data_IF_474135925987
#
_entry.id   IF_474135925987
#
_cell.length_a   1.000
_cell.length_b   1.000
_cell.length_c   1.000
_cell.angle_alpha   90.00
_cell.angle_beta   90.00
_cell.angle_gamma   90.00
#
_symmetry.space_group_name_H-M   'P 1'
#
loop_
_entity.id
_entity.type
_entity.pdbx_description
1 polymer ?
#
# COMPACT_ATOMS: atom_id res chain seq x y z
N UNK A 1 0.34 -22.62 -2.01
CA UNK A 1 1.02 -22.48 -2.92
C UNK A 1 2.75 -23.30 -1.66
N UNK A 2 3.66 -23.33 -3.31
CA UNK A 2 5.14 -24.44 -2.48
C UNK A 2 6.14 -23.14 -2.02
N UNK A 3 7.04 -23.86 -0.79
CA UNK A 3 8.04 -22.89 -0.93
C UNK A 3 9.03 -23.10 -2.45
N UNK A 4 9.32 -21.94 -2.24
CA UNK A 4 9.98 -21.60 -4.29
C UNK A 4 9.60 -21.24 -5.35
N UNK A 5 10.04 -21.48 -6.54
CA UNK A 5 9.13 -21.38 -7.41
C UNK A 5 7.78 -22.14 -7.42
N UNK A 6 6.76 -20.96 -7.75
CA UNK A 6 5.37 -21.82 -8.02
C UNK A 6 5.18 -21.17 -9.61
N UNK A 7 4.77 -22.17 -10.85
CA UNK A 7 4.79 -21.53 -12.13
C UNK A 7 2.78 -21.45 -12.27
N UNK A 8 1.98 -20.13 -12.67
CA UNK A 8 0.93 -20.19 -12.90
C UNK A 8 0.44 -20.19 -13.95
N UNK A 9 -0.02 -21.04 -14.92
CA UNK A 9 -0.32 -21.48 -16.31
C UNK A 9 -1.74 -21.31 -16.86
N UNK A 10 -1.78 -20.79 -18.16
CA UNK A 10 -3.53 -21.43 -18.36
C UNK A 10 -3.80 -20.20 -19.62
N UNK A 11 -4.75 -20.20 -19.85
CA UNK A 11 -5.29 -19.31 -21.16
C UNK A 11 -5.62 -18.07 -20.46
N UNK A 12 -5.40 -16.71 -21.30
CA UNK A 12 -6.11 -15.71 -20.97
C UNK A 12 -7.65 -15.50 -20.50
N UNK A 13 -7.38 -14.59 -19.56
CA UNK A 13 -8.84 -14.52 -18.85
C UNK A 13 -9.22 -15.75 -17.79
N UNK A 14 -8.47 -17.02 -17.49
CA UNK A 14 -8.82 -17.62 -16.17
C UNK A 14 -8.46 -17.46 -15.27
N UNK A 15 -8.42 -15.82 -14.33
CA UNK A 15 -8.20 -15.47 -13.41
C UNK A 15 -6.69 -15.60 -13.00
N UNK A 16 -5.74 -15.95 -13.63
CA UNK A 16 -4.08 -15.94 -13.19
C UNK A 16 -4.02 -14.67 -12.32
N UNK A 17 -4.15 -13.97 -13.05
CA UNK A 17 -3.84 -12.15 -12.12
C UNK A 17 -4.64 -12.08 -10.93
N UNK A 18 -5.82 -12.40 -10.96
CA UNK A 18 -6.41 -12.24 -9.79
C UNK A 18 -6.07 -12.55 -8.76
N UNK A 19 -5.76 -13.91 -8.91
CA UNK A 19 -5.09 -15.16 -7.83
C UNK A 19 -3.35 -14.32 -7.53
N UNK A 20 -2.70 -13.72 -8.59
CA UNK A 20 -1.69 -12.30 -7.24
C UNK A 20 -2.12 -11.24 -7.15
N UNK A 21 -3.26 -10.60 -7.39
CA UNK A 21 -3.64 -9.49 -6.85
C UNK A 21 -4.30 -10.42 -5.54
N UNK A 22 -5.16 -11.08 -5.29
CA UNK A 22 -5.43 -12.08 -3.92
C UNK A 22 -4.29 -12.08 -3.21
N UNK A 23 -3.56 -12.44 -3.31
CA UNK A 23 -2.60 -12.86 -2.27
C UNK A 23 -1.83 -11.25 -2.01
N UNK A 24 -1.83 -9.95 -3.15
CA UNK A 24 -1.42 -8.56 -2.88
C UNK A 24 -2.20 -7.73 -2.16
N UNK A 25 -3.63 -8.10 -2.19
CA UNK A 25 -4.67 -7.54 -1.44
C UNK A 25 -4.27 -8.07 -0.19
N UNK A 26 -4.48 -9.79 0.29
CA UNK A 26 -3.88 -9.79 1.85
C UNK A 26 -2.95 -9.06 2.60
N UNK A 27 -1.77 -8.84 1.43
CA UNK A 27 -0.59 -8.08 2.57
C UNK A 27 -0.82 -6.67 2.57
N UNK A 28 -1.38 -5.95 1.58
CA UNK A 28 -1.44 -4.47 1.50
C UNK A 28 -3.21 -4.01 1.71
N UNK A 29 -3.79 -4.68 1.63
CA UNK A 29 -5.37 -4.16 1.71
C UNK A 29 -5.67 -3.24 0.79
N UNK A 30 -4.91 -3.22 -0.57
CA UNK A 30 -5.07 -2.78 -1.60
C UNK A 30 -4.80 -3.37 -3.00
N UNK A 31 -5.56 -3.23 -3.73
CA UNK A 31 -5.39 -3.55 -5.03
C UNK A 31 -4.11 -3.22 -6.28
N UNK A 32 -3.28 -3.77 -6.33
CA UNK A 32 -2.76 -3.12 -7.52
C UNK A 32 -2.97 -2.38 -9.06
N UNK A 33 -3.91 -2.84 -9.16
CA UNK A 33 -4.70 -2.29 -10.62
C UNK A 33 -5.47 -1.90 -10.68
N UNK A 34 -6.61 -1.55 -9.20
CA UNK A 34 -7.94 -0.31 -8.99
C UNK A 34 -7.91 0.12 -7.62
N UNK A 35 -8.21 0.91 -7.34
CA UNK A 35 -7.97 2.15 -5.92
C UNK A 35 -9.86 1.89 -5.87
N UNK A 36 -11.10 1.29 -6.85
CA UNK A 36 -12.44 0.98 -6.23
C UNK A 36 -12.22 -0.35 -6.06
N UNK A 37 -12.67 -1.15 -4.85
CA UNK A 37 -12.94 -2.29 -4.20
C UNK A 37 -14.05 -2.83 -4.79
N UNK A 38 -14.98 -1.92 -5.30
CA UNK A 38 -16.28 -2.45 -6.17
C UNK A 38 -15.53 -3.70 -7.43
N UNK A 39 -14.52 -3.05 -8.02
CA UNK A 39 -14.25 -3.49 -9.43
C UNK A 39 -13.61 -4.76 -8.89
N UNK A 40 -12.81 -5.25 -8.06
CA UNK A 40 -12.32 -6.62 -7.29
C UNK A 40 -13.45 -7.81 -7.55
N UNK A 41 -14.91 -7.69 -7.31
CA UNK A 41 -15.92 -8.40 -6.91
C UNK A 41 -16.54 -8.36 -8.27
N UNK A 42 -17.00 -10.13 -8.53
CA UNK A 42 -17.46 -10.35 -9.46
C UNK A 42 -18.75 -9.66 -9.61
N UNK A 43 -19.01 -9.53 -11.33
CA UNK A 43 -20.70 -9.07 -11.59
C UNK A 43 -21.73 -10.06 -11.18
N UNK A 44 -22.52 -9.00 -10.80
CA UNK A 44 -23.72 -10.04 -9.83
C UNK A 44 -23.58 -10.22 -8.81
N UNK A 45 -22.42 -10.71 -8.21
CA UNK A 45 -21.99 -10.85 -6.75
C UNK A 45 -22.29 -9.32 -5.30
N UNK A 46 -22.97 -9.67 -4.66
CA UNK A 46 -22.69 -8.79 -3.36
C UNK A 46 -21.46 -8.70 -2.76
N UNK A 47 -20.97 -9.51 -2.57
CA UNK A 47 -19.67 -9.47 -1.95
C UNK A 47 -18.27 -10.29 -2.49
N UNK A 48 -16.85 -10.51 -1.91
CA UNK A 48 -15.80 -10.93 -2.68
C UNK A 48 -15.17 -11.19 -0.94
N UNK A 49 -14.54 -12.61 -1.13
CA UNK A 49 -14.45 -13.46 0.02
C UNK A 49 -12.76 -13.70 -0.24
N UNK A 50 -12.22 -13.03 0.31
CA UNK A 50 -9.99 -13.79 0.39
C UNK A 50 -9.95 -13.65 1.08
N UNK A 51 -9.04 -15.35 0.95
CA UNK A 51 -8.66 -16.10 2.16
C UNK A 51 -7.35 -16.59 2.01
N UNK A 52 -6.47 -16.07 3.23
CA UNK A 52 -5.38 -17.59 3.05
C UNK A 52 -4.77 -17.84 4.46
N UNK A 53 -4.25 -19.03 4.49
CA UNK A 53 -3.28 -19.71 5.72
C UNK A 53 -2.27 -19.55 5.09
N UNK A 54 -0.93 -18.87 6.27
CA UNK A 54 0.40 -18.84 6.63
C UNK A 54 0.80 -19.04 7.52
N UNK A 55 2.34 -19.77 7.31
CA UNK A 55 3.06 -19.74 8.15
C UNK A 55 4.04 -18.45 8.21
N UNK A 56 4.04 -17.62 9.79
CA UNK A 56 4.44 -16.26 10.18
C UNK A 56 4.82 -16.40 11.75
N UNK A 57 5.99 -15.97 11.66
CA UNK A 57 6.67 -15.86 13.26
C UNK A 57 6.74 -17.20 14.18
N UNK A 58 6.54 -18.15 13.15
CA UNK A 58 6.82 -19.22 14.22
C UNK A 58 5.23 -20.17 14.35
N UNK A 59 4.11 -19.91 14.41
CA UNK A 59 2.98 -20.04 14.17
C UNK A 59 2.01 -19.88 12.59
N UNK A 60 0.84 -20.61 12.74
CA UNK A 60 -0.28 -20.69 11.81
C UNK A 60 -0.85 -19.34 11.62
N UNK A 61 -1.29 -18.79 10.52
CA UNK A 61 -1.79 -17.85 11.12
C UNK A 61 -3.05 -17.51 9.76
N UNK A 62 -4.30 -17.20 9.78
CA UNK A 62 -5.08 -16.94 8.79
C UNK A 62 -5.12 -15.47 8.41
N UNK A 63 -5.37 -14.73 7.46
CA UNK A 63 -5.66 -13.72 6.52
C UNK A 63 -6.93 -14.23 5.81
N UNK A 64 -8.03 -13.22 6.07
CA UNK A 64 -9.68 -12.79 5.43
C UNK A 64 -9.88 -11.07 5.48
N UNK A 65 -10.22 -11.03 4.06
CA UNK A 65 -10.84 -9.78 3.38
C UNK A 65 -11.91 -9.90 2.95
N UNK A 66 -13.01 -9.08 3.28
CA UNK A 66 -14.28 -9.56 2.84
C UNK A 66 -14.67 -7.61 1.98
N UNK A 67 -14.92 -7.82 0.92
CA UNK A 67 -15.16 -6.78 -0.02
C UNK A 67 -16.90 -6.54 -0.25
N UNK A 68 -17.80 -5.66 -0.40
CA UNK A 68 -19.02 -5.79 -0.40
C UNK A 68 -18.90 -4.42 -1.92
N UNK A 69 -20.06 -4.89 -2.32
CA UNK A 69 -20.46 -4.04 -3.84
C UNK A 69 -21.53 -2.82 -3.34
N UNK A 70 -21.89 -2.58 -2.00
CA UNK A 70 -22.57 -1.95 -2.14
C UNK A 70 -21.70 -0.45 -0.90
N UNK A 71 -22.25 0.46 -0.12
CA UNK A 71 -21.62 1.07 0.22
C UNK A 71 -21.10 0.70 2.03
N UNK A 72 -20.76 -0.60 2.09
CA UNK A 72 -20.49 -1.22 3.43
C UNK A 72 -18.99 -1.74 3.16
N UNK A 73 -18.20 -0.95 4.14
CA UNK A 73 -16.89 -0.67 4.70
C UNK A 73 -16.47 -2.34 4.02
N UNK A 74 -15.33 -2.49 3.56
CA UNK A 74 -14.47 -4.22 3.60
C UNK A 74 -14.19 -4.17 5.06
N UNK A 75 -13.86 -5.64 5.26
CA UNK A 75 -13.99 -5.82 6.41
C UNK A 75 -12.60 -6.80 6.47
N UNK A 76 -11.44 -7.07 7.25
CA UNK A 76 -9.77 -7.20 7.20
C UNK A 76 -10.08 -8.49 8.64
N UNK A 77 -9.05 -9.45 8.33
CA UNK A 77 -9.01 -10.26 9.37
C UNK A 77 -8.13 -11.20 9.96
N UNK A 78 -7.33 -11.02 10.90
CA UNK A 78 -6.35 -11.71 11.45
C UNK A 78 -6.21 -12.83 12.41
N UNK A 79 -6.13 -13.84 12.18
CA UNK A 79 -6.82 -15.03 13.03
C UNK A 79 -7.79 -14.90 13.60
N UNK A 80 -8.96 -14.68 12.69
CA UNK A 80 -10.31 -14.74 12.88
C UNK A 80 -11.09 -12.73 13.78
N UNK A 81 -9.95 -11.96 13.98
CA UNK A 81 -10.04 -10.88 15.12
C UNK A 81 -10.00 -10.04 13.63
N UNK A 82 -11.36 -9.14 13.62
CA UNK A 82 -11.34 -8.09 13.02
C UNK A 82 -10.12 -6.94 13.03
N UNK A 83 -9.66 -6.08 12.35
CA UNK A 83 -8.48 -5.08 11.95
C UNK A 83 -9.47 -4.15 11.85
N UNK A 84 -8.99 -2.77 12.35
CA UNK A 84 -9.86 -1.69 12.32
C UNK A 84 -9.51 -0.93 10.76
N UNK A 85 -8.13 -0.72 10.32
CA UNK A 85 -7.70 -0.69 9.28
C UNK A 85 -7.06 -2.13 8.60
N UNK A 86 -6.37 -1.09 7.12
CA UNK A 86 -5.30 -2.20 6.59
C UNK A 86 -3.72 -2.00 7.26
N UNK A 87 -3.89 -1.26 8.17
CA UNK A 87 -1.96 -0.70 8.95
C UNK A 87 -2.19 -2.31 9.87
N UNK A 88 -3.36 -2.55 10.25
CA UNK A 88 -3.16 -4.09 10.86
C UNK A 88 -3.12 -5.35 10.37
N UNK A 89 -2.47 -5.00 8.68
CA UNK A 89 -1.77 -6.13 8.35
C UNK A 89 -0.67 -6.27 8.27
N UNK A 90 -0.07 -4.73 8.90
CA UNK A 90 1.58 -4.89 8.33
C UNK A 90 2.21 -6.12 9.06
N UNK A 91 3.29 -6.13 8.21
CA UNK A 91 4.08 -7.65 8.97
C UNK A 91 3.52 -8.97 9.06
N UNK A 92 2.22 -8.70 8.80
CA UNK A 92 1.47 -10.38 8.87
C UNK A 92 2.03 -11.31 7.50
N UNK A 93 1.91 -10.40 6.39
CA UNK A 93 2.22 -10.96 4.93
C UNK A 93 2.98 -9.99 4.63
N UNK A 94 4.24 -10.24 3.43
CA UNK A 94 4.69 -9.12 2.89
C UNK A 94 5.02 -9.55 1.47
N UNK A 95 4.72 -8.84 0.84
CA UNK A 95 4.54 -9.03 -0.66
C UNK A 95 5.38 -8.39 -1.58
N UNK A 96 6.67 -8.88 -2.65
CA UNK A 96 6.99 -7.49 -3.50
C UNK A 96 6.14 -8.04 -4.99
N UNK A 97 5.73 -7.42 -5.38
CA UNK A 97 4.80 -7.62 -7.12
C UNK A 97 6.22 -6.42 -7.81
N UNK A 98 6.31 -7.18 -8.62
CA UNK A 98 6.77 -6.58 -10.19
C UNK A 98 5.74 -7.39 -11.25
N UNK A 99 5.26 -6.44 -11.91
CA UNK A 99 4.47 -5.91 -13.24
C UNK A 99 5.23 -5.25 -14.63
N UNK A 100 4.93 -5.84 -15.88
CA UNK A 100 5.86 -4.74 -16.89
C UNK A 100 5.04 -3.08 -16.48
N UNK A 101 4.03 -2.68 -16.45
CA UNK A 101 3.85 -1.26 -15.53
C UNK A 101 5.07 -0.85 -14.84
N UNK A 102 5.53 -1.51 -13.87
CA UNK A 102 6.57 -1.01 -13.08
C UNK A 102 7.63 -0.01 -13.85
N UNK A 103 7.95 -0.71 -14.83
CA UNK A 103 8.92 -0.18 -15.99
C UNK A 103 8.41 1.29 -15.90
N UNK A 104 7.36 1.76 -16.00
CA UNK A 104 7.14 2.99 -16.00
C UNK A 104 7.50 4.08 -14.74
N UNK A 105 7.51 3.97 -13.67
CA UNK A 105 7.59 4.35 -12.42
C UNK A 105 8.56 5.02 -12.29
N UNK A 106 9.67 4.66 -12.89
CA UNK A 106 10.54 6.09 -13.36
C UNK A 106 9.92 7.20 -14.41
N UNK A 107 9.60 6.78 -14.97
CA UNK A 107 8.60 8.48 -15.83
C UNK A 107 7.15 8.22 -15.45
N UNK A 108 6.59 7.70 -14.38
CA UNK A 108 6.06 8.66 -13.36
C UNK A 108 6.31 10.05 -12.40
N UNK A 109 5.43 10.51 -12.39
CA UNK A 109 5.76 11.54 -11.49
C UNK A 109 6.29 11.24 -10.12
N UNK A 110 6.52 12.17 -9.34
CA UNK A 110 6.70 11.93 -7.59
C UNK A 110 5.53 11.61 -6.84
N UNK A 111 4.27 11.18 -7.29
CA UNK A 111 3.40 10.29 -6.93
C UNK A 111 3.75 8.76 -6.74
N UNK A 112 4.16 8.37 -8.10
CA UNK A 112 4.42 7.11 -8.24
C UNK A 112 5.46 6.52 -7.43
N UNK A 113 6.76 7.18 -7.87
CA UNK A 113 7.78 7.12 -6.88
C UNK A 113 7.71 7.00 -5.29
N UNK A 114 6.93 7.82 -4.61
CA UNK A 114 6.24 7.90 -3.48
C UNK A 114 5.48 6.74 -3.27
N UNK A 115 4.21 5.88 -3.97
CA UNK A 115 3.85 5.23 -4.11
C UNK A 115 4.34 3.69 -3.85
N UNK A 116 5.68 3.30 -4.04
CA UNK A 116 6.57 2.31 -4.21
C UNK A 116 7.20 2.29 -2.40
N UNK A 117 7.62 3.53 -2.27
CA UNK A 117 7.64 3.33 -0.73
C UNK A 117 6.97 3.20 0.24
N UNK A 118 5.99 4.08 -0.47
CA UNK A 118 4.63 3.58 1.05
C UNK A 118 4.32 2.32 0.93
N UNK A 119 4.31 1.56 -0.35
CA UNK A 119 3.86 -0.15 -0.45
C UNK A 119 4.61 -0.68 0.62
N UNK A 120 6.09 -0.39 0.03
CA UNK A 120 6.98 -1.02 1.25
C UNK A 120 6.70 -1.09 2.30
N UNK A 121 6.78 0.17 3.23
CA UNK A 121 6.96 0.87 4.17
C UNK A 121 6.03 0.47 5.53
N UNK A 122 4.34 0.51 4.69
CA UNK A 122 3.22 -0.12 5.08
C UNK A 122 3.46 -1.64 5.73
N UNK A 123 4.38 -2.19 4.81
CA UNK A 123 3.97 -3.44 5.13
C UNK A 123 4.91 -4.07 6.36
N UNK A 124 5.90 -3.31 6.26
CA UNK A 124 7.25 -3.02 7.11
C UNK A 124 7.53 -2.73 8.61
N UNK A 125 6.76 -1.39 8.91
CA UNK A 125 6.68 -0.36 9.77
C UNK A 125 5.19 -0.17 9.51
N UNK A 126 4.38 -1.00 11.01
CA UNK A 126 3.39 -0.33 11.35
C UNK A 126 2.79 0.78 11.65
N UNK A 127 3.91 1.52 12.38
CA UNK A 127 3.69 2.70 12.70
C UNK A 127 4.10 3.87 11.64
N UNK A 128 4.51 3.73 10.49
CA UNK A 128 4.78 4.07 9.08
C UNK A 128 3.52 3.83 8.59
N UNK A 129 2.97 2.56 8.82
CA UNK A 129 1.08 2.79 7.86
C UNK A 129 0.15 3.35 8.67
N UNK A 130 0.53 3.58 10.08
CA UNK A 130 -0.34 4.73 11.00
C UNK A 130 -0.26 5.72 10.85
N UNK A 131 0.85 6.57 10.55
CA UNK A 131 1.16 7.90 10.59
C UNK A 131 0.92 8.89 9.28
N UNK A 132 1.20 7.68 7.87
CA UNK A 132 0.60 7.86 6.34
C UNK A 132 -0.98 7.95 6.64
N UNK A 133 -1.62 7.02 7.29
CA UNK A 133 -2.97 6.85 7.31
C UNK A 133 -3.94 8.25 7.92
N UNK A 134 -3.15 8.48 9.26
CA UNK A 134 -3.17 9.64 9.91
C UNK A 134 -3.24 11.31 8.89
N UNK A 135 -1.66 10.99 8.08
CA UNK A 135 -1.61 12.41 7.50
C UNK A 135 -2.32 12.42 6.53
N UNK A 136 -3.29 11.61 5.71
CA UNK A 136 -4.08 11.58 4.54
C UNK A 136 -5.38 11.91 4.49
N UNK A 137 -5.78 11.23 6.32
CA UNK A 137 -6.76 11.78 6.93
C UNK A 137 -6.91 13.33 6.75
N UNK A 138 -6.02 13.79 7.33
CA UNK A 138 -6.06 15.46 7.43
C UNK A 138 -5.81 16.16 7.06
N UNK A 139 -4.87 15.60 5.55
CA UNK A 139 -5.03 16.30 4.60
C UNK A 139 -6.40 16.42 3.63
N UNK A 140 -6.87 15.14 3.75
CA UNK A 140 -8.39 14.96 3.15
C UNK A 140 -8.72 15.90 4.12
N UNK A 141 -9.28 16.17 5.30
CA UNK A 141 -10.12 16.85 5.89
C UNK A 141 -10.03 18.23 5.40
N UNK A 142 -8.91 18.52 5.53
CA UNK A 142 -7.60 20.48 5.23
C UNK A 142 -8.42 21.00 3.95
N UNK A 143 -8.63 19.15 3.00
CA UNK A 143 -8.48 20.21 1.24
C UNK A 143 -10.25 20.08 1.37
N UNK A 144 -11.53 19.53 2.78
CA UNK A 144 -12.39 19.55 2.36
C UNK A 144 -12.62 21.35 3.16
N UNK A 145 -11.97 21.61 3.96
CA UNK A 145 -12.21 23.05 4.46
C UNK A 145 -11.92 24.04 3.93
N UNK A 146 -10.97 23.76 3.12
CA UNK A 146 -10.27 24.94 1.99
C UNK A 146 -10.99 25.03 1.07
N UNK A 147 -11.93 24.01 0.52
CA UNK A 147 -12.76 23.76 -0.72
C UNK A 147 -14.47 24.88 -0.25
N UNK A 148 -14.43 24.38 0.99
CA UNK A 148 -16.23 24.74 1.44
C UNK A 148 -15.93 26.24 2.23
N UNK A 149 -14.60 26.77 2.23
CA UNK A 149 -15.04 28.01 3.30
C UNK A 149 -15.42 28.95 2.85
N UNK A 150 -15.56 29.60 1.64
CA UNK A 150 -16.09 30.60 1.02
C UNK A 150 -17.74 30.46 1.21
N UNK A 151 -18.31 29.19 1.96
CA UNK A 151 -19.66 29.05 2.01
C UNK A 151 -19.63 29.18 3.23
N UNK A 152 -18.24 28.99 4.10
CA UNK A 152 -19.04 28.80 5.96
C UNK A 152 -17.13 29.70 6.35
N UNK A 153 -17.07 30.36 6.13
CA UNK A 153 -15.65 31.36 6.90
C UNK A 153 -14.91 30.75 8.24
N UNK A 154 -16.10 30.54 8.88
CA UNK A 154 -15.58 29.63 10.52
C UNK A 154 -15.06 28.49 10.16
N UNK A 155 -15.04 27.46 8.96
CA UNK A 155 -14.27 26.63 8.43
C UNK A 155 -13.04 26.66 8.86
N UNK A 156 -12.34 28.03 8.92
CA UNK A 156 -10.90 28.27 8.65
C UNK A 156 -10.47 28.31 10.03
N UNK A 157 -11.26 28.43 10.88
CA UNK A 157 -10.87 28.29 12.13
C UNK A 157 -9.68 27.46 13.21
N UNK A 158 -10.17 26.18 12.70
CA UNK A 158 -9.34 24.87 12.99
C UNK A 158 -8.15 24.47 12.42
N UNK A 159 -8.15 25.34 11.12
CA UNK A 159 -6.52 25.48 10.24
C UNK A 159 -5.42 25.36 11.10
N UNK A 160 -5.17 26.04 12.16
CA UNK A 160 -4.02 26.27 12.53
C UNK A 160 -3.62 24.45 13.18
N UNK A 161 -4.44 23.99 13.89
CA UNK A 161 -4.43 22.96 14.70
C UNK A 161 -4.03 21.54 13.57
N UNK A 162 -4.81 21.39 12.15
CA UNK A 162 -4.45 20.86 11.18
C UNK A 162 -3.22 21.08 10.64
N UNK A 163 -2.70 21.85 10.42
CA UNK A 163 -1.53 22.35 10.22
C UNK A 163 -0.37 21.83 11.15
N UNK A 164 -0.61 22.24 12.07
CA UNK A 164 0.67 22.12 13.25
C UNK A 164 0.24 20.51 13.55
N UNK A 165 -0.48 19.74 13.20
CA UNK A 165 -0.86 18.08 13.16
C UNK A 165 0.10 17.52 12.13
N UNK A 166 -0.76 17.88 10.90
CA UNK A 166 0.33 17.47 9.87
C UNK A 166 2.07 17.83 9.82
N UNK A 167 2.01 18.75 10.11
CA UNK A 167 3.62 18.61 10.05
C UNK A 167 4.62 17.74 11.29
N UNK A 168 3.33 17.74 12.08
CA UNK A 168 3.89 16.38 13.19
C UNK A 168 3.85 15.02 12.25
N UNK A 169 3.18 14.64 12.10
CA UNK A 169 2.91 13.62 11.35
C UNK A 169 4.01 13.50 9.91
N UNK A 170 3.66 14.62 9.30
CA UNK A 170 4.57 14.46 7.62
C UNK A 170 5.91 14.76 8.60
N UNK A 171 6.37 14.96 9.44
CA UNK A 171 7.55 14.73 10.06
C UNK A 171 8.31 13.29 9.79
N UNK A 172 7.00 12.28 10.74
CA UNK A 172 7.58 11.17 11.02
C UNK A 172 7.56 10.61 9.49
N UNK A 173 6.22 10.43 8.38
CA UNK A 173 6.88 10.09 7.11
C UNK A 173 7.57 10.07 6.56
N UNK A 174 8.48 11.24 6.33
CA UNK A 174 9.72 11.87 6.21
C UNK A 174 11.07 11.07 6.43
N UNK A 175 10.83 10.91 7.35
CA UNK A 175 11.91 10.40 8.60
C UNK A 175 12.41 8.93 7.92
N UNK A 176 11.11 7.99 7.94
CA UNK A 176 10.92 6.66 7.68
C UNK A 176 11.26 6.48 6.46
N UNK A 177 10.63 7.50 5.11
CA UNK A 177 11.38 7.56 4.04
C UNK A 177 12.30 7.90 3.32
N UNK A 178 12.86 8.96 4.33
CA UNK A 178 14.26 9.03 4.13
C UNK A 178 15.44 7.89 4.59
N UNK A 179 14.90 7.27 6.04
CA UNK A 179 16.19 5.88 6.54
C UNK A 179 15.93 4.81 4.90
N UNK A 180 14.10 4.65 4.86
CA UNK A 180 14.27 3.21 3.90
C UNK A 180 15.24 3.87 3.09
N UNK A 181 14.94 4.77 2.38
CA UNK A 181 15.08 5.13 1.23
C UNK A 181 17.24 5.03 1.21
N UNK A 182 17.58 5.56 2.17
CA UNK A 182 18.99 5.05 2.07
C UNK A 182 19.45 4.02 2.30
N UNK A 183 18.88 2.88 2.75
CA UNK A 183 19.32 1.19 2.59
C UNK A 183 19.24 0.92 1.29
N UNK A 184 17.98 1.03 0.83
CA UNK A 184 17.37 0.74 -0.45
C UNK A 184 17.98 1.29 -2.08
N UNK A 185 19.05 2.25 -1.44
CA UNK A 185 19.86 3.09 -2.08
C UNK A 185 20.98 1.84 -2.47
N UNK A 186 21.80 1.46 -1.04
CA UNK A 186 23.15 0.76 -1.42
C UNK A 186 22.65 -0.80 -2.14
N UNK A 187 21.55 -1.29 -2.03
CA UNK A 187 21.18 -2.41 -2.39
C UNK A 187 20.67 -2.38 -3.96
N UNK A 188 20.58 -1.42 -4.13
CA UNK A 188 19.82 -0.81 -5.92
C UNK A 188 20.98 -0.93 -6.19
N UNK A 189 21.98 0.13 -5.96
CA UNK A 189 23.35 0.28 -6.52
C UNK A 189 24.08 -0.65 -7.03
N UNK A 190 23.97 -1.71 -6.20
CA UNK A 190 24.73 -3.19 -6.39
C UNK A 190 23.92 -3.50 -7.31
N UNK A 191 22.71 -4.26 -7.45
CA UNK A 191 22.20 -4.84 -8.41
C UNK A 191 21.86 -4.22 -9.68
N UNK A 192 21.79 -2.91 -9.64
CA UNK A 192 22.19 -1.94 -10.68
C UNK A 192 23.49 -1.98 -11.36
N UNK A 193 24.44 -2.02 -11.02
CA UNK A 193 25.60 -2.11 -11.47
C UNK A 193 26.00 -3.80 -12.27
N UNK A 194 25.83 -4.52 -11.34
CA UNK A 194 25.53 -5.91 -11.81
C UNK A 194 24.68 -6.17 -12.89
N UNK A 195 23.28 -5.77 -13.12
CA UNK A 195 22.51 -5.39 -14.50
C UNK A 195 23.69 -4.76 -15.99
N UNK A 196 24.11 -3.30 -15.46
CA UNK A 196 24.54 -2.59 -16.32
C UNK A 196 26.25 -3.28 -16.63
N UNK A 197 26.42 -4.50 -15.91
CA UNK A 197 27.89 -4.71 -16.31
C UNK A 197 28.51 -3.64 -15.64
N UNK A 198 28.39 -2.81 -14.70
CA UNK A 198 29.47 -1.47 -13.85
C UNK A 198 29.31 -0.46 -15.05
N UNK A 199 28.72 -0.30 -15.88
CA UNK A 199 28.48 1.01 -17.25
C UNK A 199 27.74 1.83 -15.87
N UNK A 200 26.81 2.14 -15.60
CA UNK A 200 25.98 3.01 -15.44
C UNK A 200 25.90 2.87 -13.38
N UNK A 201 25.96 3.80 -12.96
CA UNK A 201 25.75 4.27 -11.82
C UNK A 201 24.41 4.91 -11.40
N UNK A 202 23.75 4.30 -10.63
CA UNK A 202 22.70 4.86 -9.78
C UNK A 202 22.59 5.17 -8.22
N UNK A 203 22.27 6.38 -8.51
CA UNK A 203 21.41 7.39 -7.05
C UNK A 203 20.08 7.43 -7.21
N UNK A 204 19.98 6.96 -5.22
CA UNK A 204 18.37 7.47 -4.85
C UNK A 204 18.98 8.35 -3.94
N UNK A 205 18.13 9.65 -4.66
CA UNK A 205 17.70 11.10 -3.28
C UNK A 205 16.61 11.12 -3.02
N UNK A 206 16.48 11.35 -1.78
CA UNK A 206 15.05 12.16 -1.10
C UNK A 206 14.98 13.65 -0.93
N UNK A 207 14.40 13.91 -1.82
CA UNK A 207 14.33 15.48 -1.55
C UNK A 207 12.64 16.23 -1.21
#
# INVERSE_FOLDING_TARGET
LHPGVNLIVGENAQGKTNLLESVFYLSTGKSFRTARNQELIRFGAEFADLSCTLFSGGREQSLRAVLFSGRRPRQLYIGGVKQRSAAGLSGVLTTVLFCPDDLLILKSGSSGRRKILDTALCQLRPGYAQALAEYQKLYDSKSRILKDYHDAPSLLEPLPEFNYRMAQVGAVVIAYRAKFLRELSKQARLYHAEFSGGREELSLVYQ
#
